data_IF_495442228949
#
_entry.id   IF_495442228949
#
_cell.length_a   1.000
_cell.length_b   1.000
_cell.length_c   1.000
_cell.angle_alpha   90.00
_cell.angle_beta   90.00
_cell.angle_gamma   90.00
#
_symmetry.space_group_name_H-M   'P 1'
#
loop_
_entity.id
_entity.type
_entity.pdbx_description
1 polymer ?
#
# COMPACT_ATOMS: atom_id res chain seq x y z
N UNK A 1 13.93 16.52 14.61
CA UNK A 1 13.37 15.21 14.70
C UNK A 1 11.91 14.81 13.17
N UNK A 2 12.35 13.80 12.95
CA UNK A 2 11.74 13.85 12.11
C UNK A 2 10.11 13.14 12.33
N UNK A 3 9.08 13.27 11.85
CA UNK A 3 7.76 13.86 12.16
C UNK A 3 7.46 12.92 10.98
N UNK A 4 7.95 11.66 10.36
CA UNK A 4 8.27 11.48 8.84
C UNK A 4 7.66 9.84 9.51
N UNK A 5 7.64 9.26 10.42
CA UNK A 5 7.34 7.66 10.55
C UNK A 5 5.59 8.14 11.62
N UNK A 6 5.20 7.06 11.35
CA UNK A 6 3.82 6.79 12.35
C UNK A 6 3.68 5.16 12.41
N UNK A 7 3.40 4.71 13.70
CA UNK A 7 3.07 3.68 14.30
C UNK A 7 1.76 3.73 14.39
N UNK A 8 1.44 1.99 14.13
CA UNK A 8 -0.15 2.17 14.20
C UNK A 8 -0.19 0.02 14.63
N UNK A 9 -0.83 -0.28 15.79
CA UNK A 9 -0.68 -1.65 16.21
C UNK A 9 -0.40 -2.57 15.67
N UNK A 10 -0.29 -2.69 13.89
CA UNK A 10 0.05 -3.40 13.15
C UNK A 10 1.06 -3.61 11.60
N UNK A 11 1.44 -2.50 11.64
CA UNK A 11 1.88 -1.35 10.77
C UNK A 11 3.19 -0.45 11.34
N UNK A 12 3.65 0.39 10.48
CA UNK A 12 4.51 0.95 10.15
C UNK A 12 4.43 1.86 8.92
N UNK A 13 4.63 3.16 9.33
CA UNK A 13 4.10 4.08 7.55
C UNK A 13 5.30 5.08 7.84
N UNK A 14 5.84 5.50 6.88
CA UNK A 14 6.90 6.32 6.98
C UNK A 14 7.28 6.71 5.08
N UNK A 15 7.77 8.14 5.11
CA UNK A 15 8.63 8.29 4.15
C UNK A 15 9.13 7.37 3.51
N UNK A 16 9.50 6.99 2.00
CA UNK A 16 10.57 6.50 1.50
C UNK A 16 11.46 7.29 0.91
N UNK A 17 10.50 8.31 0.54
CA UNK A 17 11.25 9.15 -0.60
C UNK A 17 10.11 10.43 -0.62
N UNK A 18 10.40 11.73 -1.28
CA UNK A 18 9.23 12.84 -1.40
C UNK A 18 8.46 12.41 -1.84
N UNK A 19 8.20 11.37 -2.85
CA UNK A 19 6.89 11.10 -3.43
C UNK A 19 6.56 9.37 -3.13
N UNK A 20 6.89 9.10 -2.28
CA UNK A 20 6.75 7.18 -2.04
C UNK A 20 6.10 7.11 -0.32
N UNK A 21 5.29 6.67 -0.03
CA UNK A 21 4.96 6.10 1.41
C UNK A 21 5.27 4.91 1.54
N UNK A 22 6.02 4.52 2.30
CA UNK A 22 6.13 2.70 2.47
C UNK A 22 5.42 2.37 4.02
N UNK A 23 4.60 1.54 3.48
CA UNK A 23 3.69 0.82 4.88
C UNK A 23 4.53 -0.43 5.04
N UNK A 24 4.51 -0.95 6.03
CA UNK A 24 5.37 -2.40 6.67
C UNK A 24 4.45 -2.87 7.58
N UNK A 25 3.77 -3.96 7.08
CA UNK A 25 2.96 -4.92 7.77
C UNK A 25 3.64 -5.51 8.88
N UNK A 26 3.31 -5.57 10.46
CA UNK A 26 3.53 -6.77 11.24
C UNK A 26 3.43 -8.41 10.76
N UNK A 27 4.26 -9.38 10.83
CA UNK A 27 3.90 -10.34 10.48
C UNK A 27 2.96 -11.13 11.17
N UNK A 28 1.61 -12.05 10.86
CA UNK A 28 0.48 -12.93 11.48
C UNK A 28 -0.58 -11.58 12.16
N UNK A 29 -0.86 -10.88 11.18
CA UNK A 29 -1.61 -9.83 11.46
C UNK A 29 -3.25 -10.32 10.67
N UNK A 30 -3.73 -9.70 10.93
CA UNK A 30 -5.40 -10.19 10.85
C UNK A 30 -5.71 -8.45 10.07
N UNK A 31 -5.65 -8.47 8.96
CA UNK A 31 -6.25 -6.36 8.79
C UNK A 31 -7.21 -6.55 8.45
N UNK A 32 -8.03 -5.49 9.39
CA UNK A 32 -9.47 -5.49 9.27
C UNK A 32 -9.89 -3.87 8.69
N UNK A 33 -11.12 -3.54 8.45
CA UNK A 33 -11.19 -2.35 7.64
C UNK A 33 -10.88 -0.94 8.60
N UNK A 34 -11.14 -1.12 9.97
CA UNK A 34 -10.22 -0.44 10.71
C UNK A 34 -8.93 0.49 10.44
N UNK A 35 -7.96 -1.25 10.50
CA UNK A 35 -6.80 -1.11 10.33
C UNK A 35 -6.55 0.07 8.93
N UNK A 36 -7.19 -0.24 8.06
CA UNK A 36 -6.67 0.21 6.60
C UNK A 36 -7.05 1.67 6.92
N UNK A 37 -8.26 1.84 7.11
CA UNK A 37 -8.45 3.37 7.52
C UNK A 37 -7.36 4.48 8.23
N UNK A 38 -7.27 4.01 9.08
CA UNK A 38 -5.98 4.43 10.03
C UNK A 38 -4.93 4.68 9.42
N UNK A 39 -4.30 3.32 8.28
CA UNK A 39 -3.06 3.64 7.78
C UNK A 39 -2.69 4.58 6.98
N UNK A 40 -4.50 4.87 6.00
CA UNK A 40 -4.39 5.85 5.13
C UNK A 40 -4.83 7.52 5.94
N UNK A 41 -5.57 7.70 6.71
CA UNK A 41 -5.32 8.75 7.27
C UNK A 41 -3.92 8.83 7.75
N UNK A 42 -2.67 8.16 7.82
CA UNK A 42 -1.29 8.53 8.56
C UNK A 42 -0.98 9.02 6.69
N UNK A 43 -0.89 8.19 6.11
CA UNK A 43 -0.28 8.64 4.46
C UNK A 43 -0.86 10.75 3.98
N UNK A 44 -2.16 10.72 4.50
CA UNK A 44 -2.83 12.07 4.09
C UNK A 44 -1.83 12.83 5.03
N UNK A 45 -1.51 12.19 6.33
CA UNK A 45 -0.73 13.22 7.32
C UNK A 45 0.15 13.87 6.53
N UNK A 46 1.08 12.63 6.40
CA UNK A 46 2.38 12.65 5.39
C UNK A 46 2.57 13.89 4.19
N UNK A 47 1.64 13.20 3.05
CA UNK A 47 0.94 14.20 2.08
C UNK A 47 0.54 15.11 1.90
N UNK A 48 -0.22 15.90 3.57
CA UNK A 48 -1.41 16.77 2.83
C UNK A 48 -2.01 16.49 1.73
N UNK A 49 -2.34 17.49 0.90
CA UNK A 49 -2.89 17.62 -0.46
C UNK A 49 -1.67 17.01 -1.67
N UNK A 50 -0.27 16.93 -1.40
CA UNK A 50 0.29 16.35 -2.65
C UNK A 50 0.46 15.21 -3.10
N UNK A 51 0.22 14.55 -4.20
CA UNK A 51 -0.08 13.61 -4.93
C UNK A 51 1.31 12.40 -4.07
N UNK A 52 0.74 11.26 -4.11
CA UNK A 52 1.95 10.07 -3.46
C UNK A 52 1.83 8.20 -4.28
N UNK A 53 3.14 7.35 -4.21
CA UNK A 53 2.65 6.33 -4.72
C UNK A 53 3.38 5.39 -3.29
N UNK A 54 2.36 4.45 -2.95
CA UNK A 54 2.18 3.79 -2.05
C UNK A 54 3.02 2.22 -2.23
N UNK A 55 4.30 2.26 -1.19
CA UNK A 55 4.88 0.57 -1.58
C UNK A 55 4.27 -0.02 -0.17
N UNK A 56 3.67 -1.34 -0.27
CA UNK A 56 3.43 -1.78 0.87
C UNK A 56 3.92 -2.88 0.81
N UNK A 57 4.44 -3.30 1.83
CA UNK A 57 5.35 -4.53 2.53
C UNK A 57 4.56 -5.44 3.12
N UNK A 58 3.72 -6.70 2.41
CA UNK A 58 2.61 -7.22 3.32
C UNK A 58 3.96 -8.62 4.68
N UNK A 59 3.50 -8.22 5.73
CA UNK A 59 4.10 -9.52 6.93
C UNK A 59 3.86 -10.77 6.70
N UNK A 60 5.05 -11.60 6.92
CA UNK A 60 4.40 -13.07 6.79
C UNK A 60 2.93 -13.15 7.21
N UNK A 61 2.10 -14.32 6.93
CA UNK A 61 1.50 -14.96 7.30
C UNK A 61 0.42 -13.94 7.57
N UNK A 62 0.18 -12.38 7.01
CA UNK A 62 -0.89 -11.91 6.92
C UNK A 62 -1.97 -12.46 6.14
N UNK A 63 -3.37 -12.05 6.81
CA UNK A 63 -4.80 -12.45 6.19
C UNK A 63 -5.26 -10.73 5.92
N UNK A 64 -6.39 -10.52 5.08
CA UNK A 64 -7.13 -9.28 5.04
C UNK A 64 -8.39 -9.85 4.94
N UNK A 65 -9.49 -8.83 5.43
CA UNK A 65 -11.17 -9.14 5.31
C UNK A 65 -11.02 -9.02 4.17
N UNK A 66 -12.27 -9.46 2.83
CA UNK A 66 -12.72 -8.33 1.70
C UNK A 66 -13.25 -6.88 2.13
N UNK A 67 -13.71 -6.96 3.48
CA UNK A 67 -14.43 -5.47 3.89
C UNK A 67 -13.44 -4.81 3.85
N UNK A 68 -11.74 -5.07 4.55
CA UNK A 68 -10.51 -4.41 4.59
C UNK A 68 -10.07 -3.63 2.68
N UNK A 69 -10.14 -4.98 1.91
CA UNK A 69 -9.82 -4.97 0.84
C UNK A 69 -10.55 -3.85 -0.38
N UNK A 70 -11.72 -4.00 0.33
CA UNK A 70 -12.35 -2.81 -0.46
C UNK A 70 -12.50 -1.70 0.20
N UNK A 71 -12.24 -1.54 1.44
CA UNK A 71 -11.61 0.10 1.70
C UNK A 71 -9.94 0.20 0.92
N UNK A 72 -9.74 -0.58 1.23
CA UNK A 72 -8.38 -0.54 0.51
C UNK A 72 -8.29 -0.03 -1.20
N UNK A 73 -9.23 -0.39 -1.65
CA UNK A 73 -9.56 0.40 -3.34
C UNK A 73 -10.47 1.41 -3.22
N UNK A 74 -10.95 1.65 -2.03
CA UNK A 74 -11.78 2.85 -2.56
C UNK A 74 -11.55 3.90 -2.93
N UNK A 75 -12.17 4.66 -3.67
CA UNK A 75 -11.60 5.64 -4.64
C UNK A 75 -11.99 6.80 -3.25
N UNK A 76 -12.93 6.89 -2.92
CA UNK A 76 -12.83 8.28 -1.45
C UNK A 76 -11.06 7.90 -0.81
N UNK A 77 -10.22 7.14 -0.45
CA UNK A 77 -9.22 6.84 0.73
C UNK A 77 -8.46 7.07 -0.54
N UNK A 78 -8.14 7.35 -1.56
CA UNK A 78 -7.69 6.89 -2.69
C UNK A 78 -6.69 8.34 -4.06
N UNK A 79 -7.86 9.49 -3.58
CA UNK A 79 -7.90 10.62 -4.60
C UNK A 79 -6.18 10.87 -4.91
N UNK A 80 -5.48 10.86 -4.14
CA UNK A 80 -4.29 11.48 -4.09
C UNK A 80 -2.90 10.30 -4.14
N UNK A 81 -3.26 9.17 -4.35
CA UNK A 81 -2.78 8.43 -4.49
C UNK A 81 -2.61 8.10 -6.49
N UNK A 82 -1.29 7.94 -6.98
CA UNK A 82 -0.69 7.92 -8.00
C UNK A 82 -0.91 6.29 -8.50
N UNK A 83 -0.09 5.29 -7.46
CA UNK A 83 -0.18 3.85 -7.77
C UNK A 83 0.53 3.20 -6.52
N UNK A 84 0.18 1.96 -6.49
CA UNK A 84 -0.08 0.83 -5.52
C UNK A 84 1.24 -0.10 -5.88
N UNK A 85 2.11 -0.05 -5.06
CA UNK A 85 2.93 -1.58 -5.57
C UNK A 85 2.73 -2.01 -3.70
N UNK A 86 2.58 -3.47 -3.91
CA UNK A 86 2.47 -4.57 -2.96
C UNK A 86 3.32 -5.86 -3.05
N UNK A 87 4.32 -5.74 -1.46
CA UNK A 87 4.98 -6.78 -2.18
C UNK A 87 4.48 -7.66 -1.25
N UNK A 88 4.72 -9.15 -1.84
CA UNK A 88 4.71 -10.14 -1.07
C UNK A 88 5.10 -11.23 -1.13
N UNK A 89 6.06 -11.39 0.05
CA UNK A 89 6.97 -12.55 0.08
C UNK A 89 6.53 -14.03 -0.29
N UNK A 90 5.15 -14.25 -0.09
CA UNK A 90 4.80 -16.04 -0.09
C UNK A 90 4.47 -16.11 -1.98
N UNK A 91 5.06 -16.84 -2.56
CA UNK A 91 4.60 -16.78 -3.84
C UNK A 91 3.09 -17.18 -3.90
N UNK A 92 2.36 -18.26 -2.76
CA UNK A 92 1.05 -18.56 -2.87
C UNK A 92 0.21 -17.11 -2.66
N UNK A 93 0.37 -16.02 -1.86
CA UNK A 93 -0.26 -14.81 -1.26
C UNK A 93 -0.17 -13.95 -2.79
N UNK A 94 1.09 -14.10 -3.14
CA UNK A 94 1.43 -13.47 -4.87
C UNK A 94 0.18 -13.62 -5.64
N UNK A 95 -0.03 -15.16 -6.00
CA UNK A 95 -0.56 -15.66 -7.01
C UNK A 95 -1.94 -15.49 -6.50
N UNK A 96 -2.45 -15.38 -5.25
CA UNK A 96 -3.84 -15.15 -4.99
C UNK A 96 -3.86 -13.45 -5.56
N UNK A 97 -2.96 -12.50 -5.05
CA UNK A 97 -3.16 -11.49 -4.75
C UNK A 97 -3.25 -11.29 -6.88
N UNK A 98 -2.24 -11.38 -7.63
CA UNK A 98 -2.91 -11.34 -8.94
C UNK A 98 -4.43 -11.78 -9.61
N UNK A 99 -4.69 -13.18 -8.95
CA UNK A 99 -5.94 -13.17 -9.06
C UNK A 99 -7.15 -12.37 -9.04
N UNK A 100 -6.99 -11.93 -7.52
CA UNK A 100 -7.46 -10.70 -7.00
C UNK A 100 -8.13 -9.33 -7.85
N UNK A 101 -6.89 -9.14 -8.34
CA UNK A 101 -6.46 -7.99 -9.04
C UNK A 101 -7.00 -8.03 -10.83
N UNK A 102 -7.19 -9.62 -11.36
CA UNK A 102 -8.04 -9.75 -12.52
C UNK A 102 -9.16 -9.84 -12.15
N UNK A 103 -9.85 -10.11 -11.23
CA UNK A 103 -11.29 -9.96 -10.82
C UNK A 103 -11.75 -8.68 -10.50
N UNK A 104 -11.02 -7.86 -9.69
CA UNK A 104 -11.58 -6.78 -9.32
C UNK A 104 -10.84 -5.91 -9.74
N UNK A 105 -11.77 -4.46 -10.02
CA UNK A 105 -11.03 -3.68 -10.78
C UNK A 105 -10.53 -2.61 -9.43
N UNK A 106 -9.70 -2.35 -9.57
CA UNK A 106 -9.21 -0.87 -8.58
C UNK A 106 -8.87 0.64 -9.15
N UNK A 107 -9.19 1.79 -8.26
CA UNK A 107 -9.33 3.12 -9.17
C UNK A 107 -8.04 3.02 -9.00
N UNK A 108 -7.19 3.07 -8.48
CA UNK A 108 -5.38 3.35 -8.37
C UNK A 108 -4.55 2.24 -9.47
N UNK A 109 -4.20 2.43 -10.07
CA UNK A 109 -2.97 1.44 -10.69
C UNK A 109 -2.20 0.41 -9.35
N UNK A 110 -2.87 -0.62 -9.08
CA UNK A 110 -1.96 -1.63 -8.49
C UNK A 110 -1.58 -2.82 -9.16
N UNK A 111 -0.04 -3.20 -8.79
CA UNK A 111 0.63 -4.64 -9.14
C UNK A 111 1.37 -5.28 -7.89
N UNK A 112 0.66 -6.17 -7.92
CA UNK A 112 1.85 -7.24 -6.76
C UNK A 112 3.42 -7.08 -7.09
N UNK A 113 4.21 -7.22 -6.05
CA UNK A 113 5.22 -7.75 -6.29
C UNK A 113 6.44 -9.31 -5.13
N UNK A 114 6.93 -9.77 -5.74
CA UNK A 114 7.50 -10.54 -4.69
C UNK A 114 9.09 -10.29 -4.36
N UNK A 115 9.39 -8.77 -5.00
CA UNK A 115 10.73 -8.12 -4.17
C UNK A 115 10.26 -6.52 -4.19
N UNK A 116 11.00 -5.93 -3.33
CA UNK A 116 11.17 -4.32 -3.54
C UNK A 116 11.58 -3.94 -4.29
N UNK A 117 12.51 -3.78 -4.90
CA UNK A 117 13.53 -3.45 -5.86
C UNK A 117 12.52 -2.86 -7.14
N UNK A 118 11.52 -4.60 -7.31
CA UNK A 118 11.17 -4.50 -8.61
C UNK A 118 10.05 -3.46 -8.18
N UNK A 119 8.86 -3.49 -7.00
CA UNK A 119 7.95 -2.60 -6.31
C UNK A 119 8.99 -1.30 -6.93
N UNK A 120 10.01 -0.94 -6.60
CA UNK A 120 10.47 0.81 -6.45
C UNK A 120 10.28 1.37 -7.89
N UNK A 121 11.26 0.34 -8.67
CA UNK A 121 11.31 0.53 -10.22
C UNK A 121 9.98 1.01 -10.59
N UNK A 122 8.48 0.29 -10.27
CA UNK A 122 7.74 0.30 -10.91
C UNK A 122 6.86 1.61 -10.76
N UNK A 123 6.96 1.64 -9.28
CA UNK A 123 6.93 2.92 -8.98
C UNK A 123 7.32 4.49 -9.26
N UNK A 124 8.55 4.27 -9.66
CA UNK A 124 9.09 5.46 -9.92
C UNK A 124 8.69 5.69 -11.75
N UNK A 125 8.60 4.38 -12.26
CA UNK A 125 7.97 4.96 -13.81
C UNK A 125 6.86 5.45 -13.45
N UNK A 126 5.89 4.96 -12.66
CA UNK A 126 4.44 5.30 -12.90
C UNK A 126 4.74 7.16 -12.38
N UNK A 127 5.44 7.69 -10.81
CA UNK A 127 5.38 8.95 -10.88
C UNK A 127 5.72 9.17 -11.97
N UNK A 128 7.07 9.14 -12.77
CA UNK A 128 7.42 10.02 -13.91
C UNK A 128 6.13 10.28 -14.93
N UNK A 129 5.13 9.12 -14.75
CA UNK A 129 4.33 9.29 -16.45
C UNK A 129 3.17 10.16 -15.49
N UNK A 130 3.35 10.98 -14.33
CA UNK A 130 2.20 11.42 -13.51
C UNK A 130 2.80 12.69 -13.55
N UNK A 131 3.91 13.42 -14.13
CA UNK A 131 4.11 14.98 -14.29
C UNK A 131 3.04 15.63 -15.12
#
# INVERSE_FOLDING_TARGET
>A
MPNNEFKTEIAKIQLYSNKIIETVIKDNEFIDPEDVVEIKSFNKKLMKDKKFALLINVGKGNTISKDAWNVSINKKYDDQTIAKAIVVKNPVHFLLGEMYLGLNKTFVKTKFFNKKKSALKWLDKKISKNK
#
